data_IF_918963012207
#
_entry.id   IF_918963012207
#
_cell.length_a   1.000
_cell.length_b   1.000
_cell.length_c   1.000
_cell.angle_alpha   90.00
_cell.angle_beta   90.00
_cell.angle_gamma   90.00
#
_symmetry.space_group_name_H-M   'P 1'
#
loop_
_entity.id
_entity.type
_entity.pdbx_description
1 polymer ?
#
# COMPACT_ATOMS: atom_id res chain seq x y z
N UNK A 1 19.05 -7.54 -12.80
CA UNK A 1 19.25 -8.13 -11.36
C UNK A 1 18.56 -9.63 -11.51
N UNK A 2 18.64 -10.74 -10.65
CA UNK A 2 17.92 -11.99 -10.99
C UNK A 2 16.74 -12.02 -10.83
N UNK A 3 15.25 -12.79 -10.95
CA UNK A 3 14.27 -12.49 -11.02
C UNK A 3 13.82 -13.18 -9.61
N UNK A 4 14.86 -13.56 -9.11
CA UNK A 4 14.78 -14.12 -7.44
C UNK A 4 14.60 -13.07 -6.49
N UNK A 5 16.22 -12.44 -7.25
CA UNK A 5 16.65 -11.12 -6.27
C UNK A 5 15.41 -10.34 -6.35
N UNK A 6 14.52 -10.07 -7.27
CA UNK A 6 13.62 -9.15 -7.43
C UNK A 6 12.68 -9.35 -6.57
N UNK A 7 12.36 -10.98 -6.51
CA UNK A 7 10.91 -11.17 -5.78
C UNK A 7 11.22 -11.01 -4.33
N UNK A 8 12.60 -11.62 -3.76
CA UNK A 8 13.36 -10.89 -2.25
C UNK A 8 13.10 -9.94 -2.03
N UNK A 9 13.34 -8.59 -2.95
CA UNK A 9 13.02 -7.68 -2.19
C UNK A 9 11.96 -6.54 -2.27
N UNK A 10 11.36 -7.05 -3.18
CA UNK A 10 9.32 -6.85 -3.14
C UNK A 10 9.22 -7.36 -2.26
N UNK A 11 9.33 -8.81 -1.32
CA UNK A 11 8.52 -9.34 -0.29
C UNK A 11 9.01 -8.29 0.89
N UNK A 12 10.45 -7.95 0.62
CA UNK A 12 11.63 -7.42 1.71
C UNK A 12 10.71 -5.79 2.22
N UNK A 13 10.91 -5.39 0.86
CA UNK A 13 10.10 -3.77 0.43
C UNK A 13 7.99 -3.82 0.95
N UNK A 14 7.60 -4.94 0.69
CA UNK A 14 6.30 -5.00 1.18
C UNK A 14 6.12 -5.41 2.82
N UNK A 15 6.99 -6.01 3.23
CA UNK A 15 7.14 -6.44 4.78
C UNK A 15 7.68 -5.43 5.71
N UNK A 16 8.52 -4.65 5.26
CA UNK A 16 8.86 -3.35 5.90
C UNK A 16 7.88 -1.94 5.51
N UNK A 17 7.51 -2.15 4.51
CA UNK A 17 5.93 -0.93 4.55
C UNK A 17 5.38 -1.47 5.34
N UNK A 18 4.75 -2.48 5.61
CA UNK A 18 3.64 -3.32 6.27
C UNK A 18 4.19 -3.02 7.32
N UNK A 19 4.70 -3.25 8.52
CA UNK A 19 5.51 -3.40 9.81
C UNK A 19 6.20 -2.53 10.56
N UNK A 20 7.10 -1.76 9.52
CA UNK A 20 7.87 -0.39 9.99
C UNK A 20 7.45 0.70 10.16
N UNK A 21 6.22 0.94 8.64
CA UNK A 21 5.42 2.48 8.41
C UNK A 21 4.65 2.92 9.81
N UNK A 22 4.10 1.60 10.33
CA UNK A 22 2.87 2.24 11.48
C UNK A 22 3.37 1.84 12.64
N UNK A 23 5.03 1.20 12.85
CA UNK A 23 5.72 1.44 14.02
C UNK A 23 6.57 2.75 14.30
N UNK A 24 6.36 3.57 13.38
CA UNK A 24 7.29 4.74 13.17
C UNK A 24 6.10 5.71 13.25
N UNK A 25 5.18 5.60 12.71
CA UNK A 25 3.77 6.62 13.03
C UNK A 25 3.47 6.19 14.36
N UNK A 26 3.18 5.47 15.01
CA UNK A 26 2.98 4.86 16.27
C UNK A 26 3.88 6.10 17.63
N UNK A 27 5.21 5.44 17.17
CA UNK A 27 6.28 6.18 17.74
C UNK A 27 6.68 7.76 17.63
N UNK A 28 5.95 8.37 16.67
CA UNK A 28 5.86 9.81 16.05
C UNK A 28 4.44 9.94 17.20
N UNK A 29 3.57 9.16 17.97
CA UNK A 29 2.47 9.99 18.54
C UNK A 29 1.15 10.15 17.67
N UNK A 30 1.41 9.46 16.36
CA UNK A 30 0.54 9.06 15.42
C UNK A 30 -0.57 8.13 15.67
N UNK A 31 -1.81 8.22 16.05
CA UNK A 31 -2.76 6.99 16.30
C UNK A 31 -2.80 6.62 14.91
N UNK A 32 -2.26 5.60 14.64
CA UNK A 32 -2.14 5.42 13.11
C UNK A 32 -3.41 4.19 12.50
N UNK A 33 -4.53 4.33 12.48
CA UNK A 33 -5.39 3.12 11.64
C UNK A 33 -5.61 3.75 10.38
N UNK A 34 -5.75 2.75 9.64
CA UNK A 34 -6.09 3.29 8.18
C UNK A 34 -7.39 4.21 7.89
N UNK A 35 -8.28 3.76 9.03
CA UNK A 35 -9.76 3.93 9.13
C UNK A 35 -9.49 5.46 9.82
N UNK A 36 -8.81 6.17 10.25
CA UNK A 36 -8.47 7.04 10.22
C UNK A 36 -8.06 8.20 9.32
N UNK A 37 -7.14 7.60 8.80
CA UNK A 37 -6.61 8.77 7.56
C UNK A 37 -7.44 8.70 6.85
N UNK A 38 -8.31 7.15 6.15
CA UNK A 38 -9.08 7.52 5.61
C UNK A 38 -10.22 8.63 5.97
N UNK A 39 -10.87 8.49 7.21
CA UNK A 39 -11.42 9.61 7.57
C UNK A 39 -11.04 10.77 7.64
N UNK A 40 -9.91 11.03 7.94
CA UNK A 40 -9.18 12.28 7.44
C UNK A 40 -9.15 12.89 6.24
N UNK A 41 -9.17 11.80 5.43
CA UNK A 41 -8.91 12.81 3.96
C UNK A 41 -10.40 12.80 3.32
N UNK A 42 -11.73 11.32 3.61
CA UNK A 42 -12.77 11.70 2.86
C UNK A 42 -14.09 11.96 3.69
N UNK A 43 -12.97 12.20 5.00
CA UNK A 43 -14.15 12.29 6.36
C UNK A 43 -15.14 11.39 7.21
N UNK A 44 -16.32 11.84 7.71
CA UNK A 44 -17.75 10.59 7.69
C UNK A 44 -17.55 9.52 7.14
N UNK A 45 -17.84 8.39 7.48
CA UNK A 45 -17.70 7.10 6.46
C UNK A 45 -19.44 6.83 6.16
N UNK A 46 -19.59 7.31 5.01
CA UNK A 46 -20.89 7.02 3.96
C UNK A 46 -20.44 6.14 3.20
N UNK A 47 -21.90 5.36 2.96
CA UNK A 47 -21.59 4.01 1.78
C UNK A 47 -21.03 4.68 0.44
N UNK A 48 -21.41 6.08 0.23
CA UNK A 48 -20.82 6.16 -1.25
C UNK A 48 -19.35 6.84 -1.07
N UNK A 49 -19.08 7.01 -0.12
CA UNK A 49 -17.87 7.26 0.42
C UNK A 49 -16.67 5.88 0.33
N UNK A 50 -17.44 4.88 0.87
CA UNK A 50 -17.22 3.66 0.94
C UNK A 50 -16.89 2.97 -0.16
N UNK A 51 -17.61 3.26 -1.07
CA UNK A 51 -17.57 2.41 -2.71
C UNK A 51 -16.23 3.52 -3.12
N UNK A 52 -16.29 4.60 -3.01
CA UNK A 52 -15.18 5.89 -3.87
C UNK A 52 -13.78 5.05 -2.91
N UNK A 53 -13.95 5.34 -1.69
CA UNK A 53 -12.40 4.48 -1.36
C UNK A 53 -11.86 3.09 -1.82
N UNK A 54 -13.03 2.14 -1.95
CA UNK A 54 -13.03 0.64 -2.48
C UNK A 54 -12.27 0.97 -3.85
N UNK A 55 -12.93 1.61 -4.96
CA UNK A 55 -12.37 1.86 -6.34
C UNK A 55 -11.16 2.40 -5.73
N UNK A 56 -10.61 3.45 -5.14
CA UNK A 56 -9.46 4.30 -5.60
C UNK A 56 -8.27 3.32 -4.95
N UNK A 57 -8.69 2.53 -3.74
CA UNK A 57 -7.68 1.61 -3.31
C UNK A 57 -7.56 0.01 -4.27
N UNK A 58 -8.59 -0.31 -5.27
CA UNK A 58 -8.50 -1.40 -6.17
C UNK A 58 -7.56 -0.74 -7.41
N UNK A 59 -7.55 0.19 -7.56
CA UNK A 59 -7.14 1.32 -8.77
C UNK A 59 -5.26 1.86 -8.63
N UNK A 60 -5.10 1.56 -7.38
CA UNK A 60 -3.55 1.82 -6.33
C UNK A 60 -3.00 0.35 -6.91
N UNK A 61 -3.59 -0.59 -5.80
CA UNK A 61 -3.37 -1.97 -5.99
C UNK A 61 -3.22 -2.58 -7.64
N UNK A 62 -3.97 -2.53 -8.69
CA UNK A 62 -3.72 -2.72 -9.72
C UNK A 62 -2.51 -1.87 -10.32
N UNK A 63 -2.84 -0.36 -10.47
CA UNK A 63 -1.24 -0.17 -11.02
C UNK A 63 -0.08 -0.20 -10.21
N UNK A 64 0.10 -0.82 -8.67
CA UNK A 64 1.07 -1.56 -8.32
C UNK A 64 1.68 -2.56 -8.92
N UNK A 65 0.58 -3.83 -8.89
CA UNK A 65 0.68 -4.80 -9.37
C UNK A 65 1.15 -4.96 -10.83
N UNK A 66 0.57 -4.11 -11.82
CA UNK A 66 0.80 -4.42 -13.16
C UNK A 66 2.42 -3.83 -13.12
N UNK A 67 2.94 -2.07 -12.48
CA UNK A 67 4.14 -2.06 -12.50
C UNK A 67 5.13 -3.10 -12.52
N UNK A 68 4.81 -3.72 -10.88
CA UNK A 68 5.39 -4.33 -10.34
C UNK A 68 5.57 -6.09 -11.33
N UNK A 69 4.90 -6.13 -12.18
CA UNK A 69 4.89 -7.35 -12.83
C UNK A 69 5.17 -6.94 -14.70
N UNK A 70 5.48 -5.77 -15.11
CA UNK A 70 6.46 -5.33 -15.65
C UNK A 70 7.46 -5.05 -16.02
N UNK A 71 7.94 -4.99 -14.38
CA UNK A 71 9.29 -4.69 -14.17
C UNK A 71 9.59 -6.14 -13.95
N UNK A 72 9.50 -7.10 -13.28
CA UNK A 72 9.33 -8.36 -13.30
C UNK A 72 9.72 -9.26 -14.55
N UNK A 73 8.95 -8.89 -15.82
CA UNK A 73 8.51 -9.60 -17.30
C UNK A 73 10.60 -8.65 -17.72
N UNK A 74 10.44 -7.59 -17.64
CA UNK A 74 11.60 -6.52 -18.18
C UNK A 74 13.09 -7.59 -17.90
N UNK A 75 12.98 -8.09 -16.41
CA UNK A 75 14.15 -8.81 -16.19
C UNK A 75 14.49 -9.91 -16.22
N UNK A 76 14.92 -10.03 -17.88
CA UNK A 76 15.56 -11.13 -18.61
C UNK A 76 16.43 -12.07 -17.80
#
# INVERSE_FOLDING_TARGET
MSKRKYISYSLLGFLVGLFIIPSILVWLGVPFSFATVLHLIFGEPNLVKGVIVFILTGLIVFFVVRSSYKDYKELN
#
